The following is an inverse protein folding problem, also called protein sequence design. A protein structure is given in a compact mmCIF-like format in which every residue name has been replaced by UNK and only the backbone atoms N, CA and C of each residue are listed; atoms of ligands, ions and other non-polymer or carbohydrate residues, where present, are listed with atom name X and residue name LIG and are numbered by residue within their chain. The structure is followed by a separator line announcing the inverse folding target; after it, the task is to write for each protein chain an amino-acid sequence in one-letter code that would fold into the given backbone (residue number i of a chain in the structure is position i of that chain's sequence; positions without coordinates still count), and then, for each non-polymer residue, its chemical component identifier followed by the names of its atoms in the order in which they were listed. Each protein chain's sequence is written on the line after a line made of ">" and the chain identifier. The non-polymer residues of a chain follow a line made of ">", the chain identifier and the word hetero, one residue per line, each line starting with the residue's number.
data_IF_287897427841
#
_entry.id   IF_287897427841
#
_cell.length_a   1.000
_cell.length_b   1.000
_cell.length_c   1.000
_cell.angle_alpha   90.00
_cell.angle_beta   90.00
_cell.angle_gamma   90.00
#
_symmetry.space_group_name_H-M   'P 1'
#
loop_
_entity.id
_entity.type
_entity.pdbx_description
1 polymer ?
#
# COMPACT_ATOMS: atom_id res chain seq x y z
N UNK A 1 15.09 9.71 -2.27
CA UNK A 1 14.02 10.03 -1.21
C UNK A 1 14.04 8.56 0.07
N UNK A 2 12.91 8.35 -0.12
CA UNK A 2 12.34 7.06 0.88
C UNK A 2 13.45 6.13 1.09
N UNK A 3 14.56 5.50 0.61
CA UNK A 3 15.40 4.68 0.14
C UNK A 3 17.27 5.69 1.37
N UNK A 4 16.53 7.11 1.03
CA UNK A 4 18.11 7.71 1.33
C UNK A 4 17.97 7.80 2.92
N UNK A 5 16.57 8.12 3.62
CA UNK A 5 15.79 7.99 4.82
C UNK A 5 16.20 6.55 5.62
N UNK A 6 16.79 5.64 5.46
CA UNK A 6 16.69 4.64 5.94
C UNK A 6 17.23 4.30 6.93
N UNK A 7 18.37 4.76 7.50
CA UNK A 7 19.03 4.91 8.63
C UNK A 7 18.31 5.97 9.54
N UNK A 8 17.66 6.60 8.96
CA UNK A 8 16.61 7.44 10.20
C UNK A 8 15.50 6.65 10.60
N UNK A 9 15.15 6.10 9.33
CA UNK A 9 13.46 5.53 9.24
C UNK A 9 13.46 3.72 10.64
N UNK A 10 14.98 3.44 10.53
CA UNK A 10 15.67 2.48 11.57
C UNK A 10 15.84 2.67 12.47
N UNK A 11 16.32 4.11 13.24
CA UNK A 11 16.02 4.62 15.12
C UNK A 11 15.20 5.70 15.25
N UNK A 12 13.98 5.43 14.48
CA UNK A 12 12.98 6.25 15.14
C UNK A 12 12.45 5.06 16.26
N UNK A 13 12.12 5.68 17.24
CA UNK A 13 11.81 4.78 18.89
C UNK A 13 9.93 4.45 18.04
N UNK A 14 9.51 5.02 17.37
CA UNK A 14 8.17 4.67 17.57
C UNK A 14 7.98 3.58 16.08
N UNK A 15 6.86 3.42 15.85
CA UNK A 15 6.16 2.72 15.28
C UNK A 15 5.83 3.23 13.79
N UNK A 16 6.09 3.87 12.87
CA UNK A 16 6.09 4.07 11.20
C UNK A 16 4.58 3.22 10.74
N UNK A 17 4.00 4.33 9.84
CA UNK A 17 2.78 4.10 9.36
C UNK A 17 3.02 4.63 7.40
N UNK A 18 3.05 3.48 7.21
CA UNK A 18 3.65 4.40 5.44
C UNK A 18 1.99 4.41 4.47
N UNK A 19 2.09 5.98 3.79
CA UNK A 19 0.84 5.44 3.13
C UNK A 19 0.91 5.32 1.79
N UNK A 20 -0.08 5.15 0.96
CA UNK A 20 -0.49 5.05 -0.61
C UNK A 20 0.92 3.93 -0.53
N UNK A 21 0.85 2.78 -0.53
CA UNK A 21 1.89 1.26 -0.96
C UNK A 21 3.05 2.41 -0.95
N UNK A 22 3.15 3.13 0.25
CA UNK A 22 4.69 3.73 0.24
C UNK A 22 5.13 4.40 -0.79
N UNK A 23 4.04 5.12 -1.76
CA UNK A 23 4.84 5.72 -3.49
C UNK A 23 5.47 4.79 -4.38
N UNK A 24 5.67 3.54 -4.23
CA UNK A 24 6.53 2.74 -4.74
C UNK A 24 4.93 2.28 -6.31
N UNK A 25 5.83 2.78 -7.74
CA UNK A 25 5.32 2.37 -8.52
C UNK A 25 5.44 1.26 -8.60
N UNK A 26 4.18 0.62 -8.97
CA UNK A 26 4.38 -1.24 -9.21
C UNK A 26 5.15 -1.72 -9.87
N UNK A 27 5.80 -1.01 -11.25
CA UNK A 27 6.55 -1.53 -11.94
C UNK A 27 8.38 -1.70 -11.36
N UNK A 28 8.41 -1.40 -9.98
CA UNK A 28 9.10 -1.38 -9.10
C UNK A 28 9.39 -2.14 -8.08
N UNK A 29 8.02 -2.65 -8.04
CA UNK A 29 8.18 -3.85 -6.77
C UNK A 29 9.21 -4.68 -6.94
N UNK A 30 9.93 -5.21 -6.25
CA UNK A 30 11.03 -6.30 -5.87
C UNK A 30 12.49 -5.26 -6.16
N UNK A 31 12.17 -4.05 -7.09
CA UNK A 31 13.52 -3.78 -7.91
C UNK A 31 13.95 -2.25 -6.84
N UNK A 32 13.25 -1.41 -6.68
CA UNK A 32 13.62 -0.12 -6.32
C UNK A 32 14.08 -0.53 -4.37
N UNK A 33 15.22 -0.16 -3.97
CA UNK A 33 15.72 -0.42 -2.67
C UNK A 33 14.58 0.10 -1.92
N UNK A 34 13.28 1.40 -2.21
CA UNK A 34 12.48 1.65 -1.43
C UNK A 34 11.76 0.63 -0.72
N UNK A 35 11.16 -0.23 -2.16
CA UNK A 35 10.83 -1.28 -1.73
C UNK A 35 10.93 -2.30 -0.94
N UNK A 36 12.68 -2.71 -0.66
CA UNK A 36 13.13 -3.59 0.43
C UNK A 36 12.95 -3.29 1.62
N UNK A 37 13.22 -1.92 1.73
CA UNK A 37 13.30 -1.36 2.83
C UNK A 37 11.80 -1.55 3.73
N UNK A 38 11.05 -0.56 2.93
CA UNK A 38 9.48 -1.05 3.62
C UNK A 38 9.28 -2.64 4.20
N UNK A 39 9.37 -3.51 2.89
CA UNK A 39 9.48 -5.00 3.54
C UNK A 39 10.14 -5.08 4.92
N UNK A 40 11.47 -4.99 4.89
CA UNK A 40 12.25 -5.23 5.95
C UNK A 40 11.47 -4.46 7.21
N UNK A 41 11.08 -2.68 7.24
CA UNK A 41 10.54 -2.51 8.65
C UNK A 41 9.21 -3.12 9.13
N UNK A 42 8.33 -3.42 8.01
CA UNK A 42 7.17 -4.25 8.11
C UNK A 42 7.16 -5.71 8.89
N UNK A 43 8.42 -6.01 8.39
CA UNK A 43 8.60 -7.72 8.70
C UNK A 43 9.57 -7.80 10.53
N UNK A 44 10.02 -6.48 10.37
CA UNK A 44 10.38 -5.84 11.96
C UNK A 44 9.53 -6.42 12.92
N UNK A 45 8.32 -5.48 12.25
CA UNK A 45 7.09 -5.29 13.27
C UNK A 45 7.33 -3.72 13.17
N UNK A 46 7.90 -2.75 12.75
CA UNK A 46 8.02 -1.35 13.37
C UNK A 46 7.53 -0.60 12.72
N UNK A 47 6.64 -1.08 11.29
CA UNK A 47 6.19 -0.49 10.45
C UNK A 47 4.85 -0.99 10.66
N UNK A 48 3.92 -0.41 9.59
CA UNK A 48 2.43 -0.42 9.11
C UNK A 48 2.51 0.32 7.34
N UNK A 49 1.68 -0.38 6.70
CA UNK A 49 1.55 0.30 5.05
C UNK A 49 -0.04 0.14 4.98
N UNK A 50 -0.50 1.72 5.06
CA UNK A 50 -1.80 1.51 4.16
C UNK A 50 -1.41 1.16 2.55
N UNK A 51 -2.42 -0.07 2.06
CA UNK A 51 -2.98 0.05 0.99
C UNK A 51 -4.42 0.52 0.60
N UNK A 52 -3.70 2.60 -0.03
CA UNK A 52 -4.26 3.23 -0.01
C UNK A 52 -4.13 4.01 -1.47
N UNK A 53 -5.08 5.17 -1.93
CA UNK A 53 -4.06 5.70 -2.77
C UNK A 53 -4.19 5.26 -4.26
N UNK A 54 -4.36 3.92 -4.36
CA UNK A 54 -3.79 3.03 -5.71
C UNK A 54 -3.62 3.92 -7.24
N UNK A 55 -4.32 4.55 -7.24
CA UNK A 55 -4.82 5.49 -8.41
C UNK A 55 -3.75 6.89 -8.57
N UNK A 56 -3.01 7.35 -7.34
CA UNK A 56 -1.71 7.82 -7.19
C UNK A 56 -0.45 7.15 -7.28
N UNK A 57 -0.37 5.67 -7.65
CA UNK A 57 0.64 4.99 -7.74
C UNK A 57 0.20 4.11 -8.95
N UNK A 58 -0.26 4.18 -9.09
CA UNK A 58 -0.63 3.55 -10.71
C UNK A 58 0.16 4.09 -11.54
N UNK A 59 0.34 3.65 -12.77
CA UNK A 59 1.14 4.31 -14.00
C UNK A 59 -0.25 4.72 -14.77
N UNK A 60 -1.67 4.16 -14.72
CA UNK A 60 -3.20 4.34 -15.36
C UNK A 60 -3.45 5.17 -14.74
N UNK A 61 -3.83 5.30 -13.52
CA UNK A 61 -4.26 6.32 -12.65
C UNK A 61 -5.45 5.81 -12.62
N UNK A 62 -5.59 4.44 -12.13
CA UNK A 62 -6.43 3.59 -12.06
C UNK A 62 -6.37 2.69 -10.49
N UNK A 63 -7.90 2.72 -10.35
CA UNK A 63 -7.42 1.69 -9.10
C UNK A 63 -7.39 0.01 -9.32
N UNK A 64 -8.06 -0.14 -10.59
CA UNK A 64 -8.21 -1.18 -11.34
C UNK A 64 -6.61 -2.05 -12.10
N UNK A 65 -5.77 -1.65 -12.02
CA UNK A 65 -4.62 -1.28 -12.04
C UNK A 65 -4.12 -2.91 -11.85
N UNK A 66 -3.80 -3.86 -12.37
CA UNK A 66 -3.68 -5.17 -12.69
C UNK A 66 -2.52 -5.58 -11.61
N UNK A 67 -1.31 -4.06 -12.04
CA UNK A 67 0.09 -4.27 -11.36
C UNK A 67 -0.23 -3.47 -10.17
N UNK A 68 -1.20 -3.40 -9.36
CA UNK A 68 -1.36 -2.79 -8.13
C UNK A 68 -1.27 -3.89 -7.33
N UNK A 69 -2.46 -4.94 -7.87
CA UNK A 69 -2.44 -6.69 -7.42
C UNK A 69 -1.24 -7.15 -7.17
N UNK A 70 -0.21 -7.32 -7.73
CA UNK A 70 1.24 -7.79 -7.63
C UNK A 70 2.14 -6.84 -6.00
N UNK A 71 1.36 -5.77 -5.92
CA UNK A 71 2.60 -5.03 -5.47
C UNK A 71 1.68 -4.57 -4.12
N UNK A 72 -0.01 -5.51 -4.04
CA UNK A 72 -0.48 -5.41 -2.75
C UNK A 72 -0.18 -6.90 -2.23
N UNK A 73 -0.41 -7.47 -3.06
CA UNK A 73 0.32 -9.16 -2.95
C UNK A 73 1.87 -9.28 -1.48
N UNK A 74 2.44 -8.42 -2.44
CA UNK A 74 4.34 -8.61 -1.54
C UNK A 74 3.83 -7.85 0.06
N UNK A 75 2.87 -6.74 0.21
CA UNK A 75 2.78 -6.67 1.48
C UNK A 75 2.04 -7.11 2.32
N UNK A 76 0.95 -7.89 1.97
CA UNK A 76 -0.02 -8.50 2.69
C UNK A 76 0.43 -10.31 2.94
N UNK A 77 1.29 -10.58 2.27
CA UNK A 77 2.30 -11.85 2.19
C UNK A 77 3.18 -11.58 3.36
N UNK A 78 3.96 -10.21 3.46
CA UNK A 78 5.60 -10.05 3.99
C UNK A 78 5.01 -9.88 5.72
N UNK A 79 3.79 -9.25 5.81
CA UNK A 79 3.48 -8.91 6.79
C UNK A 79 2.07 -8.81 7.33
N UNK A 80 0.64 -9.96 7.11
CA UNK A 80 -0.65 -9.68 7.06
C UNK A 80 -0.71 -8.80 8.07
N UNK A 81 -0.18 -8.84 9.44
CA UNK A 81 -0.56 -8.36 10.52
C UNK A 81 -0.17 -7.14 10.55
N UNK A 82 0.33 -6.57 9.51
CA UNK A 82 0.83 -4.89 9.43
C UNK A 82 0.57 -3.88 7.88
N UNK A 83 -0.63 -4.45 7.93
CA UNK A 83 -1.34 -3.83 6.70
C UNK A 83 -2.45 -3.56 6.90
N UNK A 84 -2.93 -2.17 6.56
CA UNK A 84 -4.15 -1.29 6.33
C UNK A 84 -5.21 -1.10 5.38
N UNK A 85 -5.77 -0.33 4.81
CA UNK A 85 -6.54 0.16 4.23
C UNK A 85 -7.18 1.18 4.48
N UNK A 86 -7.10 1.95 3.16
CA UNK A 86 -8.23 3.42 3.45
C UNK A 86 -8.43 3.74 1.75
N UNK A 87 -9.43 4.52 1.41
CA UNK A 87 -9.98 4.62 0.47
C UNK A 87 -9.09 6.13 -0.14
N UNK A 88 -8.70 6.95 0.70
CA UNK A 88 -7.65 8.21 0.58
C UNK A 88 -9.08 9.40 0.22
N UNK A 89 -10.44 9.32 0.28
CA UNK A 89 -11.01 10.00 0.85
C UNK A 89 -11.33 11.21 1.45
N UNK A 90 -10.94 12.42 0.77
CA UNK A 90 -11.85 12.52 -0.44
C UNK A 90 -11.27 13.17 -1.66
N UNK A 91 -9.64 11.91 -1.94
CA UNK A 91 -9.33 12.07 -3.25
C UNK A 91 -8.59 13.71 -3.17
N UNK A 92 -7.71 14.20 -2.17
CA UNK A 92 -7.40 15.26 -2.53
C UNK A 92 -6.77 16.02 -3.91
N UNK A 93 -6.27 15.11 -4.30
CA UNK A 93 -4.94 14.98 -5.40
C UNK A 93 -5.96 14.76 -6.85
N UNK A 94 -6.78 13.71 -6.64
CA UNK A 94 -7.92 13.72 -8.12
C UNK A 94 -8.69 15.30 -7.84
N UNK A 95 -9.29 15.94 -6.89
CA UNK A 95 -10.48 16.88 -6.96
C UNK A 95 -9.43 18.37 -7.46
N UNK A 96 -8.10 18.25 -6.94
CA UNK A 96 -7.06 19.04 -7.46
C UNK A 96 -6.71 18.82 -9.38
N UNK A 97 -7.39 18.09 -9.45
CA UNK A 97 -6.70 17.46 -11.08
C UNK A 97 -5.59 16.99 -11.43
N UNK A 98 -5.12 16.49 -10.74
CA UNK A 98 -3.81 15.73 -10.70
C UNK A 98 -4.17 14.46 -11.74
N UNK A 99 -5.51 13.97 -11.27
CA UNK A 99 -5.67 12.24 -11.98
C UNK A 99 -7.38 12.10 -11.51
N UNK A 100 -7.75 11.32 -12.25
CA UNK A 100 -9.08 11.22 -12.22
C UNK A 100 -9.57 11.17 -11.19
N UNK A 101 -10.58 11.14 -10.82
CA UNK A 101 -11.69 10.67 -9.59
C UNK A 101 -11.26 9.38 -9.61
N UNK A 102 -11.25 8.68 -8.20
CA UNK A 102 -11.37 6.80 -8.29
C UNK A 102 -12.47 6.85 -7.95
N UNK A 103 -13.22 5.50 -8.43
CA UNK A 103 -14.57 4.85 -7.85
C UNK A 103 -14.43 4.36 -6.41
N UNK A 104 -14.84 4.60 -5.27
CA UNK A 104 -14.89 4.15 -4.23
C UNK A 104 -15.55 2.38 -3.96
N UNK A 105 -16.51 2.30 -4.50
CA UNK A 105 -16.39 0.74 -4.79
C UNK A 105 -15.46 0.00 -5.47
N UNK A 106 -15.06 0.70 -6.27
CA UNK A 106 -14.28 -0.59 -7.11
C UNK A 106 -12.89 -0.49 -6.53
N UNK A 107 -12.77 0.65 -5.53
CA UNK A 107 -10.95 0.37 -5.00
C UNK A 107 -11.92 -0.79 -3.80
N UNK A 108 -12.94 -0.86 -2.96
CA UNK A 108 -13.18 -1.92 -2.33
C UNK A 108 -13.31 -3.24 -2.56
N UNK A 109 -13.77 -3.36 -3.89
CA UNK A 109 -13.19 -4.85 -4.82
C UNK A 109 -12.08 -4.99 -5.16
N UNK A 110 -11.06 -4.19 -5.48
CA UNK A 110 -10.00 -4.23 -5.44
C UNK A 110 -9.11 -4.90 -4.09
N UNK A 111 -9.53 -4.53 -2.73
CA UNK A 111 -9.00 -4.73 -1.64
C UNK A 111 -9.76 -5.76 -1.71
N UNK A 112 -10.80 -6.58 -1.94
CA UNK A 112 -11.47 -7.78 -1.62
C UNK A 112 -10.76 -8.69 -2.76
N UNK A 113 -10.34 -8.25 -3.47
CA UNK A 113 -9.17 -9.57 -4.34
C UNK A 113 -8.44 -9.62 -3.96
N UNK A 114 -7.42 -8.42 -3.54
CA UNK A 114 -5.85 -8.76 -3.06
C UNK A 114 -6.25 -9.67 -1.30
N UNK A 115 -6.73 -9.41 -0.69
CA UNK A 115 -6.99 -10.09 0.17
C UNK A 115 -7.13 -11.96 0.03
N UNK A 116 -8.19 -12.03 -1.00
CA UNK A 116 -8.49 -13.57 -1.49
C UNK A 116 -7.40 -14.11 -2.29
N UNK A 117 -6.38 -13.12 -2.67
CA UNK A 117 -5.13 -13.60 -3.47
C UNK A 117 -4.50 -13.87 -2.01
N UNK A 118 -4.03 -14.06 -0.92
CA UNK A 118 -3.66 -14.37 -0.09
C UNK A 118 -3.99 -16.00 0.67
N UNK A 119 -4.85 -16.03 -0.19
CA UNK A 119 -5.19 -17.59 0.25
C UNK A 119 -5.47 -17.55 1.69
N UNK A 120 -5.50 -16.29 2.91
CA UNK A 120 -6.26 -16.32 4.29
C UNK A 120 -7.45 -15.42 4.47
N UNK A 121 -8.39 -16.58 4.65
CA UNK A 121 -9.92 -15.90 5.20
C UNK A 121 -10.26 -14.95 5.87
N UNK A 122 -9.27 -14.67 6.59
CA UNK A 122 -9.37 -13.18 7.55
C UNK A 122 -8.67 -12.16 7.07
N UNK A 123 -8.09 -12.16 6.07
CA UNK A 123 -7.15 -11.10 5.67
C UNK A 123 -7.48 -9.53 5.07
N UNK A 124 -8.79 -9.70 4.72
CA UNK A 124 -9.79 -8.76 4.64
C UNK A 124 -10.34 -8.08 5.57
N UNK A 125 -10.68 -9.21 6.86
CA UNK A 125 -11.15 -8.65 8.26
C UNK A 125 -9.82 -7.63 9.09
N UNK A 126 -8.61 -8.27 8.80
CA UNK A 126 -7.16 -8.17 9.30
C UNK A 126 -6.76 -6.29 8.32
N UNK A 127 -7.28 -5.85 7.57
CA UNK A 127 -6.71 -5.05 6.86
C UNK A 127 -7.87 -3.79 6.97
N UNK A 128 -9.02 -4.30 7.94
CA UNK A 128 -9.78 -3.32 7.99
C UNK A 128 -9.70 -2.81 9.38
N UNK A 129 -10.11 -2.05 10.38
CA UNK A 129 -10.16 -1.69 11.49
C UNK A 129 -11.16 -1.99 11.90
N UNK A 130 -11.10 -2.56 13.00
CA UNK A 130 -12.55 -3.44 14.12
C UNK A 130 -13.26 -1.73 15.29
#
# INVERSE_FOLDING_TARGET
>A
LLAEQADVLRRLPVALVFDHFGRIAPALAGRHPAHALLLELLQAGRAWIKLSGGYIVSERHAVDDPALDALAATYLRAAPGRVLWGSDWPHATATAGLQPLPDDAQQLDCLARWARQTGDGLALHRVLVD
#
